data_IF_539994938185
#
_entry.id   IF_539994938185
#
_cell.length_a   1.000
_cell.length_b   1.000
_cell.length_c   1.000
_cell.angle_alpha   90.00
_cell.angle_beta   90.00
_cell.angle_gamma   90.00
#
_symmetry.space_group_name_H-M   'P 1'
#
loop_
_entity.id
_entity.type
_entity.pdbx_description
1 polymer ?
#
# COMPACT_ATOMS: atom_id res chain seq x y z
N UNK A 1 -6.98 12.35 27.25
CA UNK A 1 -6.81 11.12 26.78
C UNK A 1 -6.02 10.83 25.42
N UNK A 2 -5.34 10.62 24.85
CA UNK A 2 -5.69 11.06 23.00
C UNK A 2 -6.75 9.68 23.01
N UNK A 3 -7.02 9.78 21.51
CA UNK A 3 -8.31 9.35 21.40
C UNK A 3 -7.64 8.36 20.52
N UNK A 4 -8.31 6.81 21.19
CA UNK A 4 -7.47 5.62 20.30
C UNK A 4 -8.47 5.49 19.14
N UNK A 5 -7.44 5.46 17.97
CA UNK A 5 -8.64 4.52 16.63
C UNK A 5 -8.76 3.35 16.61
N UNK A 6 -10.15 3.04 15.97
CA UNK A 6 -10.76 1.32 16.30
C UNK A 6 -10.37 1.21 14.55
N UNK A 7 -10.43 -0.22 14.38
CA UNK A 7 -9.50 -0.64 12.97
C UNK A 7 -9.93 -0.08 11.65
N UNK A 8 -11.48 -0.03 11.96
CA UNK A 8 -11.94 0.17 10.73
C UNK A 8 -11.60 1.98 10.38
N UNK A 9 -11.31 2.62 11.33
CA UNK A 9 -10.96 4.04 11.29
C UNK A 9 -9.70 4.40 10.48
N UNK A 10 -8.63 3.20 10.67
CA UNK A 10 -7.50 3.16 10.34
C UNK A 10 -7.76 2.50 8.91
N UNK A 11 -8.65 1.56 8.34
CA UNK A 11 -8.47 1.48 7.05
C UNK A 11 -8.95 2.71 6.18
N UNK A 12 -10.34 3.31 6.91
CA UNK A 12 -10.59 4.24 5.83
C UNK A 12 -9.77 5.76 5.85
N UNK A 13 -8.81 5.82 6.88
CA UNK A 13 -8.09 6.99 6.45
C UNK A 13 -7.03 6.64 5.58
N UNK A 14 -6.75 5.29 5.26
CA UNK A 14 -5.57 4.51 4.60
C UNK A 14 -6.39 4.68 2.72
N UNK A 15 -7.66 4.41 2.97
CA UNK A 15 -8.53 4.49 1.80
C UNK A 15 -8.17 5.66 1.26
N UNK A 16 -8.82 6.48 2.51
CA UNK A 16 -8.87 8.51 1.85
C UNK A 16 -7.80 9.06 1.19
N UNK A 17 -6.35 8.54 2.08
CA UNK A 17 -4.90 8.93 1.43
C UNK A 17 -4.26 8.56 0.23
N UNK A 18 -4.76 7.29 0.24
CA UNK A 18 -4.62 6.71 -1.15
C UNK A 18 -5.09 7.20 -2.41
N UNK A 19 -7.00 7.86 -1.77
CA UNK A 19 -7.94 8.48 -3.17
C UNK A 19 -7.07 9.51 -3.41
N UNK A 20 -7.08 10.41 -2.18
CA UNK A 20 -6.16 11.84 -2.78
C UNK A 20 -4.86 11.64 -3.37
N UNK A 21 -4.03 11.02 -3.23
CA UNK A 21 -2.81 10.76 -4.13
C UNK A 21 -3.10 10.04 -5.71
N UNK A 22 -4.39 9.25 -5.80
CA UNK A 22 -4.80 8.70 -7.23
C UNK A 22 -5.30 9.75 -7.76
N UNK A 23 -6.19 10.31 -7.19
CA UNK A 23 -6.75 11.58 -7.68
C UNK A 23 -5.97 12.66 -8.43
N UNK A 24 -4.87 13.05 -7.48
CA UNK A 24 -4.16 14.17 -7.66
C UNK A 24 -3.17 13.32 -9.02
N UNK A 25 -2.94 11.98 -9.49
CA UNK A 25 -2.06 11.68 -10.31
C UNK A 25 -3.16 11.03 -11.71
N UNK A 26 -4.43 11.29 -11.44
CA UNK A 26 -5.40 11.42 -12.41
C UNK A 26 -5.56 9.36 -12.90
N UNK A 27 -5.53 8.88 -11.54
CA UNK A 27 -5.72 7.15 -11.75
C UNK A 27 -6.85 6.95 -10.99
N UNK A 28 -7.81 6.03 -11.32
CA UNK A 28 -8.97 5.90 -10.70
C UNK A 28 -8.43 4.17 -9.70
N UNK A 29 -9.43 4.57 -8.83
CA UNK A 29 -9.65 3.17 -7.71
C UNK A 29 -10.82 2.15 -7.82
N UNK A 30 -10.46 1.12 -7.59
CA UNK A 30 -11.48 0.19 -7.30
C UNK A 30 -11.34 -0.56 -6.10
N UNK A 31 -12.23 -0.67 -5.45
CA UNK A 31 -12.58 -1.94 -4.56
C UNK A 31 -13.62 -3.19 -5.15
N UNK A 32 -13.09 -3.90 -4.05
CA UNK A 32 -13.80 -5.58 -4.44
C UNK A 32 -14.63 -5.90 -3.20
N UNK A 33 -15.89 -6.31 -3.58
CA UNK A 33 -17.00 -6.76 -2.75
C UNK A 33 -16.65 -7.58 -1.30
N UNK A 34 -15.52 -8.79 -2.16
CA UNK A 34 -15.21 -9.77 -1.35
C UNK A 34 -13.67 -10.07 -1.58
N UNK A 35 -12.97 -9.70 -0.36
CA UNK A 35 -11.69 -9.54 -0.76
C UNK A 35 -11.09 -11.09 -0.50
N UNK A 36 -10.82 -11.60 -1.67
CA UNK A 36 -10.35 -13.09 -1.44
C UNK A 36 -8.58 -13.24 -1.60
N UNK A 37 -7.83 -12.23 -2.15
CA UNK A 37 -6.49 -11.89 -2.90
C UNK A 37 -5.55 -10.72 -1.87
N UNK A 38 -6.14 -10.47 -0.77
CA UNK A 38 -5.63 -9.56 0.00
C UNK A 38 -5.37 -8.38 -0.45
N UNK A 39 -6.70 -7.73 -1.13
CA UNK A 39 -6.52 -5.97 -1.83
C UNK A 39 -7.52 -5.42 -1.24
N UNK A 40 -6.93 -4.45 -0.90
CA UNK A 40 -8.15 -3.45 -0.15
C UNK A 40 -8.35 -2.43 -1.59
N UNK A 41 -7.47 -2.32 -2.33
CA UNK A 41 -7.64 -1.28 -3.14
C UNK A 41 -6.96 -1.12 -4.56
N UNK A 42 -7.45 -1.29 -5.44
CA UNK A 42 -6.79 -1.96 -6.74
C UNK A 42 -7.07 -0.26 -7.49
N UNK A 43 -5.79 0.44 -8.20
CA UNK A 43 -5.62 1.48 -8.61
C UNK A 43 -5.34 0.76 -10.48
N UNK A 44 -5.97 2.06 -11.30
CA UNK A 44 -5.70 1.49 -12.70
C UNK A 44 -5.65 2.78 -13.43
N UNK A 45 -5.15 2.63 -14.32
CA UNK A 45 -4.36 3.82 -15.45
C UNK A 45 -4.19 3.03 -16.65
N UNK A 46 -4.70 3.77 -17.86
CA UNK A 46 -4.17 3.25 -19.19
C UNK A 46 -4.33 1.46 -19.40
N UNK A 47 -5.06 1.09 -18.78
CA UNK A 47 -5.16 -0.65 -19.08
C UNK A 47 -4.63 -1.42 -17.97
N UNK A 48 -3.57 -0.82 -17.21
CA UNK A 48 -2.56 -1.33 -16.27
C UNK A 48 -3.33 -1.55 -15.06
N UNK A 49 -3.36 -2.26 -14.34
CA UNK A 49 -3.97 -2.63 -13.07
C UNK A 49 -2.42 -2.41 -11.83
N UNK A 50 -2.46 -1.91 -10.25
CA UNK A 50 -1.69 -2.27 -8.83
C UNK A 50 -2.72 -2.70 -8.20
N UNK A 51 -2.60 -3.61 -7.36
CA UNK A 51 -3.07 -4.48 -6.60
C UNK A 51 -2.16 -3.76 -4.98
N UNK A 52 -2.73 -3.06 -4.09
CA UNK A 52 -2.32 -2.96 -3.17
C UNK A 52 -3.31 -3.17 -1.72
N UNK A 53 -2.21 -4.13 -0.77
CA UNK A 53 -2.81 -3.78 0.73
C UNK A 53 -2.04 -2.63 1.15
N UNK A 54 -3.14 -2.25 2.41
CA UNK A 54 -3.10 -0.80 2.97
C UNK A 54 -3.58 -1.75 4.19
N UNK A 55 -2.08 -1.10 5.23
CA UNK A 55 -1.55 -1.49 6.36
C UNK A 55 -1.57 -0.03 7.36
N UNK A 56 -2.25 0.40 8.72
CA UNK A 56 -2.08 1.76 8.99
C UNK A 56 -1.71 1.06 10.51
N UNK A 57 -0.70 2.07 10.41
CA UNK A 57 -0.35 1.98 12.55
C UNK A 57 -0.17 3.00 13.10
N UNK A 58 -0.34 3.76 14.69
CA UNK A 58 -0.07 4.88 15.29
C UNK A 58 1.33 4.57 15.72
N UNK A 59 2.12 3.01 15.96
CA UNK A 59 3.50 2.69 17.22
C UNK A 59 3.95 1.95 15.58
N UNK A 60 4.88 2.77 14.69
CA UNK A 60 5.76 2.37 13.66
C UNK A 60 7.14 1.50 14.36
N UNK A 61 7.27 0.30 13.66
CA UNK A 61 8.69 -0.20 14.57
C UNK A 61 9.65 0.13 12.79
N UNK A 62 10.06 1.22 13.86
CA UNK A 62 11.79 1.97 13.49
C UNK A 62 12.66 0.73 13.08
N UNK A 63 13.49 1.43 12.10
CA UNK A 63 14.70 0.48 11.70
C UNK A 63 15.77 1.05 11.22
N UNK A 64 16.74 0.86 10.74
CA UNK A 64 18.39 1.59 10.40
C UNK A 64 18.01 2.86 9.53
N UNK A 65 17.05 2.12 8.62
CA UNK A 65 17.13 3.15 7.14
C UNK A 65 15.75 2.88 6.73
N UNK A 66 14.22 2.81 8.06
CA UNK A 66 13.00 3.19 7.41
C UNK A 66 12.19 2.24 8.68
N UNK A 67 11.25 1.79 7.79
CA UNK A 67 10.00 1.01 8.44
C UNK A 67 10.32 -0.57 8.77
N UNK A 68 9.65 -1.55 9.67
CA UNK A 68 9.17 -2.71 9.60
C UNK A 68 8.42 -2.66 9.87
N UNK A 69 7.41 -3.80 9.02
CA UNK A 69 6.13 -4.29 9.09
C UNK A 69 6.09 -5.86 9.03
N UNK A 70 5.63 -6.34 10.14
CA UNK A 70 5.16 -7.60 10.28
C UNK A 70 3.56 -8.12 9.65
N UNK A 71 3.86 -8.63 8.08
CA UNK A 71 2.70 -8.92 7.46
C UNK A 71 2.60 -10.42 7.89
N UNK A 72 1.05 -10.76 7.50
CA UNK A 72 0.98 -12.61 7.82
C UNK A 72 1.37 -13.04 6.89
N UNK A 73 1.44 -14.32 7.12
CA UNK A 73 1.54 -14.89 5.91
C UNK A 73 0.43 -15.48 4.76
N UNK A 74 -0.06 -15.54 4.81
CA UNK A 74 -1.26 -15.76 4.06
C UNK A 74 -1.65 -14.00 3.18
N UNK A 75 -1.26 -13.18 3.53
CA UNK A 75 -1.33 -11.91 3.04
C UNK A 75 -0.18 -11.67 1.98
N UNK A 76 1.08 -12.03 2.89
CA UNK A 76 2.54 -12.00 1.95
C UNK A 76 2.32 -12.78 0.34
N UNK A 77 2.08 -13.99 0.90
CA UNK A 77 1.64 -15.06 -0.23
C UNK A 77 0.71 -14.86 -1.26
N UNK A 78 -0.02 -14.31 -0.75
CA UNK A 78 -1.20 -13.72 -1.96
C UNK A 78 -0.05 -12.80 -2.56
N UNK A 79 -0.35 -11.84 -1.87
CA UNK A 79 0.74 -10.57 -2.86
C UNK A 79 2.07 -10.52 -3.35
N UNK A 80 2.61 -11.77 -3.31
CA UNK A 80 3.58 -11.84 -3.93
C UNK A 80 3.55 -12.58 -5.29
N UNK A 81 2.75 -13.27 -5.28
CA UNK A 81 2.50 -14.14 -6.30
C UNK A 81 2.48 -13.61 -7.54
N UNK A 82 3.98 -14.67 -8.15
CA UNK A 82 4.53 -13.98 -9.57
C UNK A 82 3.32 -14.34 -10.63
N UNK A 83 2.26 -15.46 -10.55
CA UNK A 83 1.04 -15.39 -11.55
C UNK A 83 -0.09 -14.42 -11.60
N UNK A 84 0.16 -12.70 -10.81
CA UNK A 84 -0.89 -12.34 -10.54
C UNK A 84 -1.17 -11.59 -11.53
N UNK A 85 -2.14 -11.03 -11.98
CA UNK A 85 -2.51 -10.16 -13.18
C UNK A 85 -1.56 -8.74 -13.00
N UNK A 86 -2.29 -8.25 -11.73
CA UNK A 86 -1.29 -7.32 -11.29
C UNK A 86 -0.88 -7.13 -10.15
N UNK A 87 0.55 -6.39 -10.45
CA UNK A 87 1.77 -6.29 -9.39
C UNK A 87 1.59 -6.02 -7.53
N UNK A 88 1.15 -6.92 -6.98
CA UNK A 88 1.02 -6.84 -5.73
C UNK A 88 2.11 -6.36 -4.43
N UNK A 89 1.38 -5.10 -3.92
CA UNK A 89 2.11 -4.11 -3.09
C UNK A 89 1.89 -3.96 -1.72
N UNK A 90 2.15 -3.53 -1.08
CA UNK A 90 2.11 -3.49 0.62
C UNK A 90 2.39 -2.04 0.48
N UNK A 91 1.14 -0.85 1.53
CA UNK A 91 1.20 0.31 1.69
C UNK A 91 1.28 0.49 3.16
N UNK A 92 2.02 0.58 4.07
CA UNK A 92 1.96 1.47 5.50
C UNK A 92 1.69 2.90 5.39
N UNK A 93 0.61 3.02 5.96
CA UNK A 93 0.42 4.52 6.54
C UNK A 93 0.75 4.73 8.07
N UNK A 94 1.57 5.97 8.36
CA UNK A 94 1.83 6.01 9.80
C UNK A 94 0.91 7.10 10.00
N UNK A 95 0.61 7.40 11.12
CA UNK A 95 -0.73 8.38 11.77
C UNK A 95 -0.35 8.55 13.15
N UNK A 96 -0.25 9.71 13.29
CA UNK A 96 -0.56 10.10 15.27
C UNK A 96 -1.74 9.37 15.98
N UNK A 97 -0.97 9.06 17.42
CA UNK A 97 -1.52 8.21 17.91
C UNK A 97 -3.05 8.80 18.90
N UNK A 98 -2.82 9.81 18.59
CA UNK A 98 -4.00 10.69 18.51
C UNK A 98 -5.04 10.94 17.18
N UNK A 99 -6.26 10.42 17.41
CA UNK A 99 -7.14 10.31 16.29
C UNK A 99 -7.93 11.89 15.94
N UNK A 100 -7.70 12.63 16.66
CA UNK A 100 -8.66 14.51 16.41
C UNK A 100 -7.14 14.53 15.78
N UNK A 101 -5.93 14.24 15.52
CA UNK A 101 -5.29 14.74 14.79
C UNK A 101 -4.45 14.39 13.38
N UNK A 102 -5.47 13.28 12.84
CA UNK A 102 -5.80 12.65 11.57
C UNK A 102 -5.64 13.78 10.58
N UNK A 103 -6.95 14.53 10.74
CA UNK A 103 -7.22 15.22 9.94
C UNK A 103 -7.68 16.97 10.73
N UNK A 104 -6.88 17.89 10.17
CA UNK A 104 -6.50 19.17 10.83
C UNK A 104 -7.32 20.20 9.66
N UNK A 105 -7.96 21.31 10.44
CA UNK A 105 -8.96 21.95 9.26
C UNK A 105 -7.90 23.40 9.51
N UNK A 106 -7.35 23.70 8.79
CA UNK A 106 -6.76 25.54 8.06
C UNK A 106 -7.58 26.32 7.49
N UNK A 107 -7.23 27.49 7.53
CA UNK A 107 -8.41 28.53 6.90
C UNK A 107 -9.08 28.00 5.54
N UNK A 108 -7.75 27.66 4.69
CA UNK A 108 -7.92 27.45 3.24
C UNK A 108 -7.95 26.04 2.63
N UNK A 109 -7.46 25.49 3.94
CA UNK A 109 -6.97 23.95 3.25
C UNK A 109 -7.47 22.35 4.30
N UNK A 110 -7.19 21.83 4.46
CA UNK A 110 -7.27 20.57 5.15
C UNK A 110 -6.01 19.76 5.04
N UNK A 111 -5.34 19.26 6.26
CA UNK A 111 -4.13 18.33 6.64
C UNK A 111 -4.74 16.91 6.83
N UNK A 112 -3.96 16.28 5.89
CA UNK A 112 -4.22 15.37 6.45
C UNK A 112 -3.06 14.41 7.14
N UNK A 113 -3.00 14.26 8.03
CA UNK A 113 -1.47 14.16 8.79
C UNK A 113 -0.68 12.48 8.96
N UNK A 114 -0.53 11.83 7.64
CA UNK A 114 -0.25 10.46 7.31
C UNK A 114 0.68 10.49 6.60
N UNK A 115 1.67 9.78 7.02
CA UNK A 115 2.71 9.41 5.85
C UNK A 115 2.62 8.18 5.06
N UNK A 116 2.65 7.77 4.37
CA UNK A 116 2.35 6.28 3.50
C UNK A 116 4.18 5.90 2.65
N UNK A 117 4.35 4.81 3.38
CA UNK A 117 5.20 4.28 2.49
C UNK A 117 4.73 2.53 1.85
N UNK A 118 6.01 2.39 1.28
CA UNK A 118 5.16 1.25 -0.04
C UNK A 118 6.44 0.10 0.16
N UNK A 119 6.29 -1.22 -0.50
CA UNK A 119 6.93 -2.17 -0.83
C UNK A 119 6.23 -2.80 -2.12
N UNK A 120 7.33 -3.13 -3.24
CA UNK A 120 6.81 -4.33 -3.86
C UNK A 120 6.97 -5.64 -3.25
N UNK A 121 6.13 -6.69 -3.61
CA UNK A 121 5.94 -7.96 -3.07
C UNK A 121 5.70 -8.97 -4.21
N UNK A 122 5.36 -8.53 -5.31
CA UNK A 122 5.25 -8.92 -6.62
C UNK A 122 6.74 -9.75 -6.61
N UNK A 123 6.69 -11.35 -7.14
CA UNK A 123 8.01 -12.39 -7.50
C UNK A 123 9.21 -11.62 -6.17
N UNK A 124 8.68 -11.80 -4.88
CA UNK A 124 9.29 -11.90 -3.86
C UNK A 124 10.31 -13.11 -3.79
N UNK A 125 10.86 -13.56 -2.74
CA UNK A 125 11.10 -14.81 -2.19
C UNK A 125 9.78 -15.23 -0.81
N UNK A 126 10.28 -16.55 -0.79
CA UNK A 126 9.27 -17.10 0.75
C UNK A 126 9.22 -16.27 1.91
N UNK A 127 7.90 -16.37 2.22
CA UNK A 127 7.90 -15.69 4.14
C UNK A 127 9.38 -16.44 4.77
N UNK A 128 9.87 -15.76 5.65
CA UNK A 128 11.05 -16.12 6.31
C UNK A 128 10.72 -16.78 7.97
N UNK A 129 9.32 -15.98 8.15
CA UNK A 129 8.82 -16.62 9.25
C UNK A 129 7.57 -17.75 8.93
N UNK A 130 6.81 -18.48 10.29
CA UNK A 130 5.55 -19.56 10.36
C UNK A 130 4.54 -18.51 10.46
N UNK A 131 4.21 -17.26 10.79
CA UNK A 131 2.89 -16.78 11.03
C UNK A 131 2.54 -15.66 10.39
N UNK A 132 3.57 -14.74 10.36
CA UNK A 132 4.62 -13.35 9.78
C UNK A 132 5.55 -13.68 9.25
N UNK A 133 5.66 -12.06 8.07
CA UNK A 133 7.02 -12.38 7.78
C UNK A 133 7.11 -10.78 7.76
N UNK A 134 8.55 -10.32 8.08
CA UNK A 134 8.80 -8.94 8.08
C UNK A 134 8.91 -8.11 6.75
N UNK A 135 8.12 -6.90 6.57
CA UNK A 135 8.31 -6.28 5.27
C UNK A 135 9.47 -5.00 5.48
N UNK A 136 10.07 -5.12 4.59
CA UNK A 136 11.32 -3.60 4.70
C UNK A 136 10.37 -2.32 4.25
N UNK A 137 10.38 -1.33 4.55
CA UNK A 137 9.97 -0.41 3.93
C UNK A 137 11.06 0.86 4.29
N UNK A 138 11.39 0.89 3.34
CA UNK A 138 12.40 2.08 3.08
C UNK A 138 12.44 3.32 3.68
N UNK A 139 12.72 4.76 4.18
CA UNK A 139 12.26 5.93 4.35
C UNK A 139 12.54 6.59 2.99
N UNK A 140 12.73 6.15 2.10
CA UNK A 140 13.07 6.88 0.43
C UNK A 140 11.70 6.08 -0.23
N UNK A 141 11.06 4.85 0.65
CA UNK A 141 10.17 4.62 -0.96
C UNK A 141 8.72 5.42 0.01
N UNK A 142 8.72 6.48 -0.04
CA UNK A 142 7.08 7.05 0.29
C UNK A 142 5.91 6.62 -0.81
N UNK A 143 4.99 6.81 -0.37
CA UNK A 143 3.81 6.77 -1.19
C UNK A 143 3.21 8.18 -1.53
N UNK A 144 3.53 8.26 -2.92
CA UNK A 144 3.51 9.49 -3.37
C UNK A 144 3.16 9.38 -4.85
N UNK A 145 2.64 10.45 -5.53
CA UNK A 145 2.05 10.25 -7.13
C UNK A 145 2.87 9.51 -7.78
N UNK A 146 4.62 9.87 -7.67
CA UNK A 146 5.56 9.54 -8.38
C UNK A 146 5.48 7.41 -8.11
N UNK A 147 5.38 7.31 -6.89
CA UNK A 147 5.43 6.00 -6.52
C UNK A 147 4.53 5.04 -6.82
N UNK A 148 3.14 5.68 -7.14
CA UNK A 148 2.08 5.03 -7.72
C UNK A 148 2.36 4.94 -9.65
N UNK A 149 2.91 5.83 -10.35
CA UNK A 149 3.51 5.93 -11.59
C UNK A 149 4.56 5.02 -11.76
N UNK A 150 6.00 4.56 -10.56
CA UNK A 150 6.47 3.47 -10.62
C UNK A 150 5.95 2.19 -10.47
N UNK A 151 4.28 2.00 -9.32
CA UNK A 151 3.99 1.03 -9.25
C UNK A 151 3.43 0.60 -10.78
N UNK A 152 2.75 1.44 -11.78
CA UNK A 152 2.48 0.77 -12.67
C UNK A 152 3.40 0.83 -13.72
N UNK A 153 4.94 0.97 -13.77
CA UNK A 153 5.81 0.76 -14.48
C UNK A 153 6.41 -0.64 -14.28
N UNK A 154 5.56 -0.71 -12.92
CA UNK A 154 6.04 -2.94 -13.04
C UNK A 154 5.31 -3.52 -13.58
N UNK A 155 3.74 -2.58 -13.15
CA UNK A 155 2.48 -3.81 -14.24
C UNK A 155 3.20 -3.99 -15.60
N UNK A 156 3.63 -2.55 -16.07
CA UNK A 156 3.82 -3.01 -17.16
C UNK A 156 5.19 -3.86 -18.11
N UNK A 157 6.08 -3.94 -16.96
CA UNK A 157 7.32 -4.90 -16.86
C UNK A 157 6.70 -6.22 -17.26
N UNK A 158 5.77 -6.55 -16.51
CA UNK A 158 4.82 -7.80 -15.89
C UNK A 158 4.48 -7.81 -17.40
N UNK A 159 3.78 -7.78 -18.29
CA UNK A 159 3.21 -7.97 -19.13
C UNK A 159 3.99 -8.09 -20.37
N UNK A 160 4.86 -7.42 -20.08
CA UNK A 160 6.23 -7.21 -21.59
C UNK A 160 6.91 -8.63 -21.23
N UNK A 161 7.22 -9.38 -19.89
CA UNK A 161 7.65 -10.26 -19.81
C UNK A 161 7.10 -11.54 -20.46
N UNK A 162 5.75 -11.11 -19.64
CA UNK A 162 4.80 -12.88 -20.49
C UNK A 162 4.38 -12.56 -21.50
N UNK A 163 4.97 -11.92 -22.45
CA UNK A 163 4.87 -11.89 -24.02
C UNK A 163 5.92 -12.29 -25.05
N UNK A 164 7.12 -12.54 -23.77
CA UNK A 164 8.90 -12.98 -24.76
C UNK A 164 8.41 -14.63 -23.54
N UNK A 165 7.59 -15.40 -23.21
CA UNK A 165 7.59 -16.48 -23.03
C UNK A 165 6.55 -16.86 -23.65
N UNK A 166 6.51 -16.28 -24.72
CA UNK A 166 5.07 -17.26 -25.74
C UNK A 166 5.76 -17.56 -27.25
N UNK A 167 6.89 -16.64 -27.62
CA UNK A 167 7.40 -16.82 -28.93
C UNK A 167 8.71 -18.21 -28.70
#
# INVERSE_FOLDING_TARGET
MAAEATSWQKEQVSRAFVHALATQGGYTLCDWNVDKDGVDVTLRSRGFMVDIQLKCTQSPRTVRSGYSFDLDIETYDKLRDPERSAPGHLALLIVPPDIGRWVTHQSDSIVLACHGYWASLHGMGHAAGSSTTAVHLPEHQELTVKAMGTMFDAARRMTNSAGLGLN
#
